data_IF_990706684886
#
_entry.id   IF_990706684886
#
_cell.length_a   1.000
_cell.length_b   1.000
_cell.length_c   1.000
_cell.angle_alpha   90.00
_cell.angle_beta   90.00
_cell.angle_gamma   90.00
#
_symmetry.space_group_name_H-M   'P 1'
#
loop_
_entity.id
_entity.type
_entity.pdbx_description
1 polymer ?
#
# COMPACT_ATOMS: atom_id res chain seq x y z
N UNK A 1 -0.09 0.95 -1.66
CA UNK A 1 0.97 2.35 -1.62
C UNK A 1 1.85 2.61 -2.52
N UNK A 2 2.47 3.45 -2.81
CA UNK A 2 3.22 4.16 -3.60
C UNK A 2 3.88 5.51 -3.08
N UNK A 3 5.08 5.61 -3.13
CA UNK A 3 6.08 7.11 -2.38
C UNK A 3 6.80 7.02 -3.39
N UNK A 4 6.43 8.66 -4.11
CA UNK A 4 8.03 9.05 -4.90
C UNK A 4 8.76 9.72 -4.15
N UNK A 5 9.99 9.28 -4.34
CA UNK A 5 10.73 9.75 -3.17
C UNK A 5 12.40 10.44 -4.41
N UNK A 6 12.66 11.50 -4.13
CA UNK A 6 14.18 11.85 -4.49
C UNK A 6 14.95 11.45 -4.01
N UNK A 7 15.95 10.95 -4.60
CA UNK A 7 17.63 10.68 -4.44
C UNK A 7 18.82 11.45 -4.28
N UNK A 8 19.27 11.98 -3.46
CA UNK A 8 20.44 12.83 -3.23
C UNK A 8 21.67 12.03 -2.69
N UNK A 9 22.24 10.94 -3.37
CA UNK A 9 23.51 10.06 -3.05
C UNK A 9 22.37 9.30 -1.49
N UNK A 10 23.09 9.23 -0.35
CA UNK A 10 22.24 8.19 0.53
C UNK A 10 20.99 9.07 1.55
N UNK A 11 20.75 10.76 0.90
CA UNK A 11 19.93 11.71 1.37
C UNK A 11 18.33 10.81 0.22
N UNK A 12 16.79 10.80 0.77
CA UNK A 12 16.07 10.52 0.82
C UNK A 12 15.00 12.03 0.55
N UNK A 13 14.20 12.17 -0.16
CA UNK A 13 12.97 13.02 0.48
C UNK A 13 12.49 12.47 -0.13
N UNK A 14 11.17 12.62 0.50
CA UNK A 14 9.52 11.62 0.07
C UNK A 14 8.76 13.18 -0.46
N UNK A 15 8.60 12.89 -2.26
CA UNK A 15 8.18 14.35 -2.84
C UNK A 15 6.65 14.22 -2.26
N UNK A 16 5.98 12.86 -2.90
CA UNK A 16 4.87 12.90 -2.59
C UNK A 16 4.58 10.98 -2.22
N UNK A 17 2.81 10.81 -1.71
CA UNK A 17 2.51 9.47 -1.63
C UNK A 17 1.58 8.99 -1.83
N UNK A 18 0.96 8.01 -2.31
CA UNK A 18 -0.47 7.75 -2.73
C UNK A 18 -0.65 6.48 -1.89
N UNK A 19 -1.83 6.06 -1.62
CA UNK A 19 -2.55 4.87 -1.29
C UNK A 19 -4.14 4.55 -1.17
N UNK A 20 -4.20 3.28 -1.47
CA UNK A 20 -5.64 2.73 -0.64
C UNK A 20 -5.85 1.96 0.11
N UNK A 21 -6.81 2.16 0.88
CA UNK A 21 -7.12 1.22 1.93
C UNK A 21 -8.13 0.15 1.48
N UNK A 22 -8.43 -0.35 0.73
CA UNK A 22 -8.97 -1.37 -0.55
C UNK A 22 -8.38 -1.88 -1.32
N UNK A 23 -7.23 -2.08 -0.96
CA UNK A 23 -6.27 -3.00 -2.19
C UNK A 23 -4.97 -3.26 -1.04
N UNK A 24 -4.96 -4.51 -0.47
CA UNK A 24 -3.91 -5.03 0.01
C UNK A 24 -4.12 -6.46 -0.67
N UNK A 25 -3.49 -7.64 0.65
CA UNK A 25 -2.90 -8.75 0.23
C UNK A 25 -3.70 -9.25 0.30
N UNK A 26 -5.13 -9.08 1.58
CA UNK A 26 -6.15 -10.22 1.72
C UNK A 26 -6.91 -10.05 0.99
N UNK A 27 -7.09 -8.91 -0.27
CA UNK A 27 -8.54 -9.21 -1.14
C UNK A 27 -7.59 -10.41 -2.37
N UNK A 28 -6.62 -10.19 -2.45
CA UNK A 28 -5.71 -11.27 -3.39
C UNK A 28 -6.44 -13.05 -2.60
N UNK A 29 -6.36 -12.69 -1.21
CA UNK A 29 -7.14 -13.79 -0.16
C UNK A 29 -8.26 -14.48 -0.87
N UNK A 30 -8.93 -13.55 -0.74
CA UNK A 30 -10.21 -13.19 -1.00
C UNK A 30 -10.38 -14.14 -2.58
N UNK A 31 -10.05 -13.30 -3.46
CA UNK A 31 -10.43 -13.76 -5.04
C UNK A 31 -9.67 -15.47 -4.84
N UNK A 32 -8.66 -16.15 -4.09
CA UNK A 32 -8.68 -17.43 -4.08
C UNK A 32 -8.97 -18.49 -3.45
N UNK A 33 -10.24 -17.87 -1.86
CA UNK A 33 -11.29 -18.25 -1.65
C UNK A 33 -12.28 -18.76 -2.15
N UNK A 34 -12.72 -17.27 -3.40
CA UNK A 34 -13.60 -17.61 -5.07
C UNK A 34 -13.26 -18.47 -5.67
N UNK A 35 -11.97 -18.83 -5.52
CA UNK A 35 -11.54 -20.09 -6.86
C UNK A 35 -11.70 -21.06 -6.12
N UNK A 36 -11.20 -21.61 -4.87
CA UNK A 36 -11.37 -22.73 -4.11
C UNK A 36 -12.82 -23.04 -3.87
N UNK A 37 -13.72 -21.88 -3.41
CA UNK A 37 -15.01 -22.58 -2.63
C UNK A 37 -15.83 -23.50 -3.64
N UNK A 38 -16.10 -23.09 -4.93
CA UNK A 38 -16.45 -24.02 -5.91
C UNK A 38 -16.14 -25.65 -6.33
N UNK A 39 -14.73 -25.65 -6.31
CA UNK A 39 -14.00 -26.82 -6.09
C UNK A 39 -13.80 -28.02 -4.79
N UNK A 40 -14.27 -27.65 -3.79
CA UNK A 40 -14.46 -28.22 -2.93
C UNK A 40 -15.52 -29.27 -2.51
N UNK A 41 -14.73 -30.85 -2.12
CA UNK A 41 -15.75 -32.10 -2.34
C UNK A 41 -16.37 -32.12 -1.05
N UNK A 42 -15.81 -31.71 0.05
CA UNK A 42 -16.07 -31.44 1.30
C UNK A 42 -17.04 -30.57 1.96
N UNK A 43 -17.63 -30.53 3.21
CA UNK A 43 -18.06 -29.25 3.37
C UNK A 43 -16.97 -27.81 3.71
N UNK A 44 -17.55 -27.21 3.31
CA UNK A 44 -16.41 -25.82 3.24
C UNK A 44 -16.07 -25.86 4.73
N UNK A 45 -14.81 -25.78 5.39
CA UNK A 45 -14.25 -25.25 6.80
C UNK A 45 -14.99 -23.92 7.03
N UNK A 46 -15.14 -23.75 8.45
CA UNK A 46 -14.72 -22.39 8.69
C UNK A 46 -14.04 -21.44 8.17
N UNK A 47 -14.95 -19.75 7.70
CA UNK A 47 -14.11 -18.94 7.03
C UNK A 47 -12.88 -18.37 7.28
N UNK A 48 -12.66 -18.49 8.62
CA UNK A 48 -11.41 -18.20 8.52
C UNK A 48 -10.39 -19.35 8.79
N UNK A 49 -10.46 -19.97 8.48
CA UNK A 49 -9.79 -21.58 8.09
C UNK A 49 -9.51 -21.65 6.87
N UNK A 50 -10.47 -21.57 5.98
CA UNK A 50 -10.32 -21.49 4.71
C UNK A 50 -9.30 -19.96 4.11
N UNK A 51 -9.70 -18.89 4.49
CA UNK A 51 -9.02 -17.60 4.24
C UNK A 51 -7.54 -18.07 4.37
N UNK A 52 -7.22 -18.29 5.73
CA UNK A 52 -5.71 -18.59 6.26
C UNK A 52 -5.14 -19.75 5.34
N UNK A 53 -5.80 -20.82 4.44
CA UNK A 53 -5.58 -21.66 4.03
C UNK A 53 -4.68 -21.14 2.62
N UNK A 54 -5.92 -20.22 2.07
CA UNK A 54 -5.87 -19.24 1.00
C UNK A 54 -4.21 -18.45 1.12
N UNK A 55 -3.88 -18.15 2.35
CA UNK A 55 -3.30 -16.78 2.65
C UNK A 55 -1.75 -17.69 2.51
N UNK A 56 -1.78 -18.96 3.27
CA UNK A 56 -0.49 -19.35 3.26
C UNK A 56 0.32 -19.90 2.12
N UNK A 57 -1.03 -20.70 1.16
CA UNK A 57 -1.15 -21.02 -0.26
C UNK A 57 -0.23 -19.83 -1.30
N UNK A 58 -1.25 -18.97 -1.35
CA UNK A 58 -0.57 -17.61 -2.25
C UNK A 58 0.45 -16.92 -1.47
N UNK A 59 1.05 -17.25 -0.18
CA UNK A 59 2.56 -16.82 0.08
C UNK A 59 3.68 -17.59 -0.34
N UNK A 60 3.30 -19.22 -0.53
CA UNK A 60 3.97 -19.91 -0.72
C UNK A 60 4.35 -19.84 -2.75
N UNK A 61 3.58 -18.92 -3.22
CA UNK A 61 4.11 -19.14 -4.91
C UNK A 61 5.03 -18.84 -5.13
N UNK A 62 5.74 -19.22 -5.82
CA UNK A 62 7.04 -19.05 -6.95
C UNK A 62 7.03 -18.52 -8.07
N UNK A 63 7.81 -18.21 -8.76
CA UNK A 63 7.98 -17.82 -10.30
C UNK A 63 7.95 -18.85 -11.10
N UNK A 64 7.96 -19.98 -10.91
CA UNK A 64 7.80 -21.38 -11.35
C UNK A 64 7.38 -22.16 -11.12
N UNK A 65 5.96 -21.56 -10.14
CA UNK A 65 4.84 -22.35 -10.19
C UNK A 65 4.19 -22.38 -10.91
N UNK A 66 3.57 -23.59 -10.93
CA UNK A 66 2.39 -23.81 -12.07
C UNK A 66 1.08 -24.03 -11.22
N UNK A 67 1.05 -24.35 -10.37
CA UNK A 67 0.03 -24.46 -9.69
C UNK A 67 -0.03 -23.44 -8.03
N UNK A 68 -1.30 -23.20 -7.37
CA UNK A 68 -1.64 -22.99 -5.90
C UNK A 68 -1.84 -24.28 -4.92
N UNK A 69 -1.57 -24.80 -4.31
CA UNK A 69 -1.88 -25.85 -3.74
C UNK A 69 -2.39 -25.92 -2.16
N UNK A 70 -3.91 -25.09 -2.18
CA UNK A 70 -4.47 -25.01 -1.17
C UNK A 70 -4.79 -26.29 -0.01
N UNK A 71 -3.89 -26.14 1.24
CA UNK A 71 -4.14 -27.13 2.28
C UNK A 71 -5.27 -26.88 3.01
N UNK A 72 -6.59 -28.01 3.02
CA UNK A 72 -7.58 -28.31 3.85
C UNK A 72 -7.42 -29.45 4.85
N UNK A 73 -8.36 -29.24 6.34
CA UNK A 73 -7.97 -30.36 6.41
C UNK A 73 -8.70 -31.53 6.51
N UNK A 74 -9.63 -31.69 5.41
CA UNK A 74 -10.01 -32.72 4.64
C UNK A 74 -9.76 -33.40 3.51
N UNK A 75 -8.98 -31.69 2.67
CA UNK A 75 -8.98 -32.34 1.18
C UNK A 75 -7.56 -31.28 0.99
N UNK A 76 -7.06 -31.30 -0.31
CA UNK A 76 -6.51 -30.42 -0.94
C UNK A 76 -6.71 -29.86 -1.64
N UNK A 77 -7.05 -28.59 -2.54
CA UNK A 77 -7.48 -27.96 -3.70
C UNK A 77 -6.65 -27.57 -4.73
N UNK A 78 -6.39 -28.16 -5.90
CA UNK A 78 -5.20 -27.03 -6.84
C UNK A 78 -5.97 -26.25 -7.64
N UNK A 79 -5.37 -25.05 -7.70
CA UNK A 79 -5.46 -23.86 -8.36
C UNK A 79 -4.44 -23.57 -9.69
N UNK A 80 -4.79 -23.73 -11.09
CA UNK A 80 -3.40 -23.03 -11.99
C UNK A 80 -3.02 -21.49 -11.97
N UNK A 81 -1.80 -21.38 -11.24
CA UNK A 81 -1.53 -20.04 -11.40
C UNK A 81 -1.87 -19.11 -12.30
N UNK A 82 -2.06 -19.16 -13.27
CA UNK A 82 -3.17 -18.80 -14.45
C UNK A 82 -4.00 -18.30 -14.35
N UNK A 83 -4.96 -19.18 -13.65
CA UNK A 83 -6.12 -19.06 -14.20
C UNK A 83 -6.30 -17.89 -12.22
N UNK A 84 -5.51 -18.35 -11.48
CA UNK A 84 -5.30 -17.04 -10.41
C UNK A 84 -5.10 -15.50 -10.89
N UNK A 85 -3.82 -15.73 -11.09
CA UNK A 85 -3.20 -14.44 -12.34
C UNK A 85 -4.49 -13.99 -12.39
N UNK A 86 -4.88 -14.44 -13.56
CA UNK A 86 -6.07 -13.83 -14.17
C UNK A 86 -7.46 -13.02 -13.18
N UNK A 87 -7.67 -13.65 -12.71
CA UNK A 87 -8.78 -13.43 -11.38
C UNK A 87 -7.98 -12.11 -10.57
N UNK A 88 -6.98 -12.09 -10.70
CA UNK A 88 -6.67 -11.14 -9.73
C UNK A 88 -6.43 -9.74 -10.46
N UNK A 89 -6.09 -9.59 -11.99
CA UNK A 89 -6.16 -8.65 -12.89
C UNK A 89 -6.51 -7.64 -12.70
N UNK A 90 -8.05 -7.52 -11.91
CA UNK A 90 -8.89 -5.97 -11.71
C UNK A 90 -7.71 -5.75 -10.63
N UNK A 91 -7.53 -6.02 -9.09
CA UNK A 91 -6.59 -5.82 -8.36
C UNK A 91 -5.31 -4.96 -9.00
N UNK A 92 -3.98 -5.75 -10.04
CA UNK A 92 -3.43 -5.88 -10.30
C UNK A 92 -3.12 -4.24 -11.27
N UNK A 93 -4.38 -3.98 -11.75
CA UNK A 93 -4.61 -2.71 -12.72
C UNK A 93 -4.88 -1.52 -11.37
N UNK A 94 -5.83 -1.81 -10.56
CA UNK A 94 -6.09 -0.94 -9.59
C UNK A 94 -4.51 -0.62 -8.56
N UNK A 95 -3.83 -1.31 -8.80
CA UNK A 95 -2.40 -0.87 -8.18
C UNK A 95 -1.45 0.14 -9.12
N UNK A 96 -1.89 0.26 -10.51
CA UNK A 96 -1.25 0.72 -11.39
C UNK A 96 -2.32 2.23 -11.29
N UNK A 97 -2.95 2.56 -10.99
CA UNK A 97 -4.17 3.10 -11.04
C UNK A 97 -3.98 4.21 -10.09
N UNK A 98 -3.64 3.68 -8.64
CA UNK A 98 -3.30 4.20 -7.46
C UNK A 98 -1.94 4.85 -7.65
N UNK A 99 -1.06 4.53 -8.53
CA UNK A 99 0.25 4.98 -8.91
C UNK A 99 0.40 6.28 -9.84
N UNK A 100 -0.56 6.30 -10.38
CA UNK A 100 -1.05 7.08 -11.68
C UNK A 100 -0.81 8.78 -11.20
N UNK A 101 -1.24 9.18 -10.34
CA UNK A 101 -0.39 10.65 -9.94
C UNK A 101 0.37 11.04 -9.50
N UNK A 102 1.20 9.44 -9.07
CA UNK A 102 2.68 9.97 -8.77
C UNK A 102 3.50 10.18 -10.66
N UNK A 103 3.06 9.15 -11.15
CA UNK A 103 3.72 9.16 -12.43
C UNK A 103 3.08 10.35 -13.42
N UNK A 104 2.38 10.56 -13.57
CA UNK A 104 1.51 11.65 -14.64
C UNK A 104 2.43 12.79 -14.96
N UNK A 105 3.09 13.14 -13.96
CA UNK A 105 3.85 14.73 -14.43
C UNK A 105 5.13 14.01 -14.42
N UNK A 106 5.97 13.25 -14.45
CA UNK A 106 6.81 12.48 -14.81
C UNK A 106 6.57 12.04 -16.57
N UNK A 107 5.25 12.32 -16.97
CA UNK A 107 5.24 11.55 -18.50
C UNK A 107 5.03 12.35 -19.36
N UNK A 108 4.15 13.66 -18.73
CA UNK A 108 3.68 14.13 -19.92
C UNK A 108 5.04 15.20 -20.53
N UNK A 109 6.18 15.28 -19.49
CA UNK A 109 7.28 16.02 -19.80
C UNK A 109 8.43 14.94 -21.10
N UNK A 110 8.22 13.75 -21.33
CA UNK A 110 8.35 12.78 -22.51
C UNK A 110 9.47 12.56 -21.49
N UNK A 111 9.44 12.32 -20.46
CA UNK A 111 10.77 11.63 -19.37
C UNK A 111 10.64 10.50 -18.15
N UNK A 112 10.00 9.80 -18.93
CA UNK A 112 10.25 8.25 -18.11
C UNK A 112 11.63 8.34 -18.15
N UNK A 113 12.96 8.97 -18.24
CA UNK A 113 13.71 9.35 -18.46
C UNK A 113 14.37 9.70 -16.84
N UNK A 114 13.61 10.31 -16.15
CA UNK A 114 14.03 10.94 -14.74
C UNK A 114 13.54 10.20 -13.90
N UNK A 115 12.98 8.67 -13.74
CA UNK A 115 12.42 7.76 -12.94
C UNK A 115 13.64 6.68 -13.06
N UNK A 116 14.31 7.08 -11.75
CA UNK A 116 15.53 6.14 -12.00
C UNK A 116 15.03 5.03 -11.78
N UNK A 117 14.08 4.47 -11.23
CA UNK A 117 13.63 2.88 -11.27
C UNK A 117 12.21 2.90 -9.73
N UNK A 118 11.86 1.99 -9.95
CA UNK A 118 10.29 1.32 -9.10
C UNK A 118 10.95 0.18 -8.51
N UNK A 119 10.85 0.39 -7.09
CA UNK A 119 11.42 -0.38 -5.95
C UNK A 119 10.11 -1.37 -5.11
N UNK A 120 9.97 -2.66 -5.62
CA UNK A 120 8.67 -2.89 -5.01
C UNK A 120 9.38 -3.98 -3.89
N UNK A 121 8.00 -3.53 -2.81
CA UNK A 121 8.59 -3.60 -1.31
C UNK A 121 7.36 -4.38 -0.91
N UNK A 122 6.58 -4.64 0.70
CA UNK A 122 6.16 -5.71 1.03
C UNK A 122 5.57 -7.17 0.09
N UNK A 123 4.89 -7.88 1.36
CA UNK A 123 4.17 -8.88 0.83
C UNK A 123 3.79 -9.44 -0.23
N UNK A 124 2.80 -8.23 -0.58
CA UNK A 124 1.92 -8.21 -1.89
C UNK A 124 2.86 -8.12 -3.01
N UNK A 125 3.52 -8.11 -3.10
CA UNK A 125 5.13 -7.28 -4.54
C UNK A 125 5.51 -9.04 -4.66
N UNK A 126 5.66 -10.20 -3.62
CA UNK A 126 5.88 -11.16 -3.60
C UNK A 126 5.42 -11.83 -4.78
N UNK A 127 4.12 -11.84 -5.40
CA UNK A 127 3.74 -12.14 -6.00
C UNK A 127 4.10 -12.19 -7.27
N UNK A 128 4.57 -12.82 -8.34
CA UNK A 128 5.30 -12.90 -9.70
C UNK A 128 4.44 -11.89 -10.25
N UNK A 129 3.16 -12.32 -10.73
CA UNK A 129 2.55 -11.36 -11.66
C UNK A 129 2.73 -10.38 -11.43
N UNK A 130 2.09 -9.78 -10.14
CA UNK A 130 2.38 -8.31 -9.47
C UNK A 130 3.62 -7.98 -10.47
N UNK A 131 4.84 -8.06 -9.93
CA UNK A 131 6.13 -7.33 -10.33
C UNK A 131 6.16 -7.29 -12.13
N UNK A 132 5.56 -9.06 -12.90
CA UNK A 132 5.15 -9.09 -14.31
C UNK A 132 4.69 -7.66 -14.68
N UNK A 133 3.41 -7.19 -14.09
CA UNK A 133 2.86 -6.14 -14.53
C UNK A 133 2.66 -5.17 -14.45
N UNK A 134 3.61 -5.14 -13.14
CA UNK A 134 4.31 -3.06 -12.87
C UNK A 134 5.53 -3.40 -14.42
N UNK A 135 6.19 -4.50 -14.23
CA UNK A 135 7.66 -4.19 -15.49
C UNK A 135 6.43 -4.47 -16.53
N UNK A 136 5.81 -4.23 -17.13
CA UNK A 136 5.31 -4.49 -18.59
C UNK A 136 5.01 -2.89 -18.98
N UNK A 137 4.61 -1.88 -17.59
CA UNK A 137 4.17 -0.79 -17.97
C UNK A 137 5.35 0.21 -17.99
N UNK A 138 6.07 -0.15 -16.66
CA UNK A 138 7.40 1.05 -16.65
C UNK A 138 8.67 0.19 -17.08
N UNK A 139 9.01 -1.27 -17.80
CA UNK A 139 9.82 -1.82 -18.45
C UNK A 139 11.07 -2.18 -17.61
N UNK A 140 12.06 -2.28 -17.64
CA UNK A 140 13.64 -3.05 -17.11
C UNK A 140 13.49 -2.09 -15.20
N UNK A 141 13.03 -0.73 -15.48
CA UNK A 141 13.27 -0.52 -13.93
C UNK A 141 12.66 -0.87 -12.53
N UNK A 142 11.77 -1.99 -12.93
CA UNK A 142 11.07 -1.96 -11.86
C UNK A 142 12.42 -3.23 -11.62
N UNK A 143 12.31 -3.30 -10.02
CA UNK A 143 13.43 -3.64 -9.16
C UNK A 143 12.33 -4.22 -8.01
N UNK A 144 12.93 -5.82 -7.19
CA UNK A 144 12.36 -6.39 -6.40
C UNK A 144 13.76 -6.31 -5.07
N UNK A 145 12.93 -5.76 -3.96
CA UNK A 145 13.86 -6.01 -2.84
C UNK A 145 14.13 -7.37 -2.37
N UNK A 146 15.28 -7.50 -1.82
CA UNK A 146 15.93 -8.70 -1.79
C UNK A 146 15.34 -9.58 -0.63
N UNK A 147 14.62 -8.68 0.28
CA UNK A 147 14.07 -9.30 1.03
C UNK A 147 12.60 -8.01 1.79
N UNK A 148 11.31 -8.54 0.67
CA UNK A 148 10.45 -7.45 0.44
C UNK A 148 9.26 -6.98 1.54
N UNK A 149 9.24 -8.39 2.73
CA UNK A 149 8.16 -8.25 3.30
C UNK A 149 9.14 -7.74 4.76
N UNK A 150 10.52 -7.59 4.96
CA UNK A 150 11.22 -7.34 5.91
C UNK A 150 11.24 -5.57 5.53
N UNK A 151 11.44 -5.20 4.69
CA UNK A 151 12.31 -3.68 4.13
C UNK A 151 11.50 -3.06 4.12
N UNK A 152 10.92 -2.85 4.96
CA UNK A 152 10.41 -1.50 5.77
C UNK A 152 11.10 -1.74 6.97
N UNK A 153 10.96 -2.71 7.80
CA UNK A 153 11.36 -2.98 9.27
C UNK A 153 13.18 -2.54 9.02
N UNK A 154 13.71 -2.97 8.27
CA UNK A 154 15.17 -2.56 7.79
C UNK A 154 15.35 -0.99 7.59
N UNK A 155 14.91 -0.71 6.78
CA UNK A 155 14.43 0.86 6.26
C UNK A 155 14.23 1.62 7.73
N UNK A 156 13.35 1.55 8.58
CA UNK A 156 13.04 1.92 10.11
C UNK A 156 14.56 1.81 11.20
N UNK A 157 15.11 0.59 11.33
CA UNK A 157 16.10 0.21 11.63
C UNK A 157 17.29 1.00 11.48
N UNK A 158 17.50 1.58 9.57
CA UNK A 158 18.59 2.55 9.02
C UNK A 158 17.85 3.73 9.63
N UNK A 159 16.82 4.33 9.64
CA UNK A 159 16.71 5.72 9.72
C UNK A 159 17.02 6.27 11.37
N UNK A 160 16.78 4.75 12.25
CA UNK A 160 16.77 4.81 13.61
C UNK A 160 18.41 4.58 14.12
N UNK A 161 19.28 4.58 13.51
CA UNK A 161 20.98 4.39 13.55
C UNK A 161 21.39 5.24 13.59
N UNK A 162 21.78 6.28 14.49
CA UNK A 162 22.45 7.24 14.45
C UNK A 162 24.15 7.27 13.73
N UNK A 163 24.17 6.17 13.27
CA UNK A 163 25.51 5.87 12.25
C UNK A 163 25.45 5.85 11.03
N UNK A 164 24.23 5.73 11.18
CA UNK A 164 23.88 5.35 9.35
C UNK A 164 23.91 6.79 8.88
N UNK A 165 24.86 6.17 7.67
CA UNK A 165 25.15 7.20 6.46
C UNK A 165 23.48 7.70 5.42
N UNK A 166 22.79 6.63 5.57
CA UNK A 166 21.63 7.15 5.11
C UNK A 166 20.60 8.18 5.75
N UNK A 167 19.79 8.87 5.21
CA UNK A 167 18.81 9.73 5.68
C UNK A 167 17.69 10.00 4.78
N UNK A 168 16.47 9.80 6.03
CA UNK A 168 15.33 10.66 5.22
C UNK A 168 14.57 11.48 5.38
N UNK A 169 14.00 12.51 4.61
CA UNK A 169 12.59 13.75 5.08
C UNK A 169 11.37 13.40 4.92
N UNK A 170 10.48 12.80 5.45
CA UNK A 170 9.00 12.70 5.17
C UNK A 170 8.34 13.88 5.57
N UNK A 171 7.47 13.87 5.21
CA UNK A 171 6.31 14.67 5.42
C UNK A 171 4.82 13.79 6.03
N UNK A 172 3.88 14.50 6.48
CA UNK A 172 2.81 14.51 6.59
C UNK A 172 2.06 13.32 5.20
N UNK A 173 1.79 11.97 5.54
CA UNK A 173 0.62 11.43 4.47
C UNK A 173 -0.82 11.79 3.98
N UNK A 174 -1.42 12.41 5.07
CA UNK A 174 -2.39 12.87 4.89
C UNK A 174 -2.25 14.26 6.48
N UNK A 175 -3.54 15.18 5.51
CA UNK A 175 -3.23 16.63 6.64
C UNK A 175 -4.25 16.15 7.82
N UNK A 176 -3.58 16.78 8.82
CA UNK A 176 -4.40 17.06 10.22
C UNK A 176 -5.39 18.03 10.52
N UNK A 177 -6.44 18.41 11.39
CA UNK A 177 -7.27 19.43 11.43
C UNK A 177 -8.50 19.00 12.20
N UNK A 178 -9.25 19.52 12.43
CA UNK A 178 -10.59 19.80 12.95
C UNK A 178 -12.19 20.42 11.98
N UNK A 179 -12.91 19.74 12.18
CA UNK A 179 -14.43 19.41 11.51
C UNK A 179 -14.80 21.11 12.61
N UNK A 180 -15.31 22.10 11.85
CA UNK A 180 -16.27 23.12 12.64
C UNK A 180 -17.33 23.26 12.14
N UNK A 181 -18.39 23.79 13.20
CA UNK A 181 -19.77 23.55 12.71
C UNK A 181 -19.44 25.39 12.35
N UNK A 182 -20.23 25.83 11.50
CA UNK A 182 -20.48 27.39 11.42
C UNK A 182 -22.56 27.19 10.76
N UNK A 183 -22.66 28.97 11.06
CA UNK A 183 -24.19 29.02 10.54
C UNK A 183 -25.04 28.59 11.32
N UNK A 184 -24.93 28.44 12.61
CA UNK A 184 -25.51 27.46 13.66
C UNK A 184 -25.85 26.08 13.14
N UNK A 185 -24.28 25.52 13.11
CA UNK A 185 -24.83 23.98 12.76
C UNK A 185 -24.59 23.18 11.38
N UNK A 186 -26.09 24.60 10.37
CA UNK A 186 -25.92 24.34 9.05
C UNK A 186 -25.28 24.05 8.61
N UNK A 187 -23.74 24.13 8.45
CA UNK A 187 -22.44 23.91 7.61
C UNK A 187 -21.19 23.52 8.97
N UNK A 188 -20.58 22.49 8.26
CA UNK A 188 -19.57 21.46 8.87
C UNK A 188 -18.39 21.78 7.92
N UNK A 189 -17.59 22.76 8.16
CA UNK A 189 -15.95 22.88 7.57
C UNK A 189 -14.99 22.41 8.04
N UNK A 190 -13.78 21.68 7.08
CA UNK A 190 -12.38 21.03 7.92
C UNK A 190 -11.46 22.32 7.88
N UNK A 191 -10.78 22.67 8.92
CA UNK A 191 -9.88 23.28 9.56
C UNK A 191 -8.48 22.68 9.49
N UNK A 192 -7.95 22.65 8.49
CA UNK A 192 -6.35 21.86 8.45
C UNK A 192 -5.83 22.21 9.37
N UNK A 193 -5.15 22.04 10.08
CA UNK A 193 -4.09 22.15 10.88
C UNK A 193 -2.39 22.10 10.82
N UNK A 194 -2.32 20.77 9.94
CA UNK A 194 -1.10 20.48 9.06
C UNK A 194 -1.40 20.20 7.76
N UNK A 195 -0.99 20.65 7.49
CA UNK A 195 -1.35 19.75 5.53
C UNK A 195 -0.39 18.83 4.80
N UNK A 196 -0.09 18.20 4.17
CA UNK A 196 0.72 17.03 3.41
C UNK A 196 1.95 17.64 3.09
N UNK A 197 2.42 18.67 3.44
CA UNK A 197 3.29 19.49 2.94
C UNK A 197 4.23 19.91 4.84
N UNK A 198 3.94 19.23 5.40
CA UNK A 198 4.24 19.76 7.05
C UNK A 198 5.42 18.93 7.17
N UNK A 199 6.58 19.05 7.09
CA UNK A 199 7.99 18.41 7.73
C UNK A 199 7.86 17.81 8.88
N UNK A 200 7.92 16.27 9.07
CA UNK A 200 7.63 15.45 10.67
C UNK A 200 9.24 15.60 11.35
N UNK A 201 10.13 15.65 10.55
CA UNK A 201 11.50 15.83 11.17
C UNK A 201 11.93 16.56 12.52
N UNK A 202 10.75 17.63 12.96
CA UNK A 202 11.33 18.36 13.94
C UNK A 202 9.63 18.19 14.38
N UNK A 203 9.57 18.76 16.17
CA UNK A 203 8.18 19.00 16.72
C UNK A 203 7.78 20.05 16.12
N UNK A 204 6.58 20.24 15.62
CA UNK A 204 5.51 20.93 15.22
C UNK A 204 4.34 21.76 16.31
N UNK A 205 3.58 23.16 16.37
CA UNK A 205 3.02 23.04 17.49
C UNK A 205 2.49 24.16 16.93
N UNK A 206 1.49 23.92 16.83
CA UNK A 206 0.36 24.56 16.84
C UNK A 206 -0.79 25.26 17.21
N UNK A 207 -1.03 26.80 17.71
CA UNK A 207 -2.05 26.79 18.27
C UNK A 207 -3.36 27.54 17.61
N UNK A 208 -4.52 27.09 17.82
CA UNK A 208 -5.53 27.63 17.69
C UNK A 208 -6.55 27.88 18.49
N UNK A 209 -7.28 29.44 18.17
CA UNK A 209 -8.27 29.86 18.93
C UNK A 209 -9.99 29.80 18.76
N UNK A 210 -10.65 28.95 19.19
CA UNK A 210 -12.02 29.01 19.05
C UNK A 210 -13.02 29.23 19.62
N UNK A 211 -13.87 29.87 19.25
CA UNK A 211 -15.13 30.25 19.97
C UNK A 211 -16.16 29.07 19.94
N UNK A 212 -16.18 28.47 21.31
CA UNK A 212 -17.28 27.82 21.55
C UNK A 212 -18.71 28.17 21.59
N UNK A 213 -19.36 27.59 20.87
CA UNK A 213 -20.77 27.76 20.97
C UNK A 213 -21.91 26.64 21.15
N UNK A 214 -21.51 25.82 21.95
CA UNK A 214 -22.26 24.95 23.06
C UNK A 214 -21.62 24.55 24.01
N UNK A 215 -22.34 24.37 25.67
CA UNK A 215 -21.82 23.93 26.54
C UNK A 215 -21.07 22.63 27.07
N UNK A 216 -21.07 21.80 25.69
CA UNK A 216 -20.01 20.78 25.63
C UNK A 216 -19.39 20.39 24.12
N UNK A 217 -18.24 20.79 23.69
CA UNK A 217 -17.43 20.34 22.88
C UNK A 217 -16.96 19.09 22.58
N UNK A 218 -17.02 18.63 21.43
CA UNK A 218 -16.48 17.22 21.22
C UNK A 218 -15.85 17.56 20.05
N UNK A 219 -14.26 17.40 20.41
CA UNK A 219 -13.12 17.97 19.24
C UNK A 219 -12.65 15.87 18.85
N UNK A 220 -13.15 15.85 17.31
CA UNK A 220 -12.57 15.37 16.54
C UNK A 220 -11.29 15.52 15.75
N UNK A 221 -10.43 14.77 16.17
CA UNK A 221 -8.98 15.08 15.29
C UNK A 221 -8.99 14.08 14.06
N UNK A 222 -8.81 14.45 13.12
CA UNK A 222 -8.74 13.45 11.83
C UNK A 222 -7.68 13.63 11.20
#
# INVERSE_FOLDING_TARGET
DASLVDMAGTHGRVIDSVGSNDLGGDDFDHVLVDLVRPLLHHPAPPEPVLVEACRLAKEAIRPQSRNVMVDLPDEAVRIPVRDFESSCRGLIDKTLDVMEPLTHELTEDQSHSELAGIHLVGGGSCLPFVARRVREDFGRRVHRSAQPTAATAVGLAMAADPSSPYSIRDRLSRGFGVFRESQDGAKVSFDVLLDQSTPIHHPVVIRRHYQARHNLGVYRFV
#
